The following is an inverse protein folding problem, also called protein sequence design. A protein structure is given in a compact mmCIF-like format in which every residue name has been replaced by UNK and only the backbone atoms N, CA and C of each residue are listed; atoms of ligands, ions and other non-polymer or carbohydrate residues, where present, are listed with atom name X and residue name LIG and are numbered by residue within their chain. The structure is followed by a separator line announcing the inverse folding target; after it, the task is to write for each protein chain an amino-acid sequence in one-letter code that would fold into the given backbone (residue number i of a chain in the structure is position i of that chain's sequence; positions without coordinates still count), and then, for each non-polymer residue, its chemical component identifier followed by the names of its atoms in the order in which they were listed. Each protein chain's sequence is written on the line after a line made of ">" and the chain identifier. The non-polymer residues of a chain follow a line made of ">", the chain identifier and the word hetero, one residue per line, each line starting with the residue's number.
data_IF_976731749928
#
_entry.id   IF_976731749928
#
_cell.length_a   1.000
_cell.length_b   1.000
_cell.length_c   1.000
_cell.angle_alpha   90.00
_cell.angle_beta   90.00
_cell.angle_gamma   90.00
#
_symmetry.space_group_name_H-M   'P 1'
#
loop_
_entity.id
_entity.type
_entity.pdbx_description
1 polymer ?
#
# COMPACT_ATOMS: atom_id res chain seq x y z
N UNK A 1 -4.71 -12.18 -8.87
CA UNK A 1 -4.92 -13.66 -9.62
C UNK A 1 -4.42 -12.89 -10.65
N UNK A 2 -3.90 -14.12 -11.45
CA UNK A 2 -4.01 -13.62 -12.83
C UNK A 2 -5.29 -13.47 -14.08
N UNK A 3 -6.55 -14.73 -12.79
CA UNK A 3 -7.82 -14.24 -13.55
C UNK A 3 -8.06 -13.42 -13.51
N UNK A 4 -7.69 -12.06 -12.36
CA UNK A 4 -8.28 -10.65 -12.72
C UNK A 4 -8.00 -9.64 -13.46
N UNK A 5 -6.44 -10.39 -14.24
CA UNK A 5 -5.47 -9.65 -15.07
C UNK A 5 -6.52 -9.69 -16.50
N UNK A 6 -6.44 -10.96 -16.85
CA UNK A 6 -7.51 -11.20 -17.63
C UNK A 6 -8.65 -11.08 -18.25
N UNK A 7 -9.44 -11.20 -16.83
CA UNK A 7 -10.94 -10.38 -16.67
C UNK A 7 -10.74 -8.86 -17.51
N UNK A 8 -9.91 -7.98 -16.58
CA UNK A 8 -9.91 -6.82 -17.02
C UNK A 8 -9.25 -6.70 -18.81
N UNK A 9 -8.72 -7.81 -19.38
CA UNK A 9 -8.22 -7.36 -20.45
C UNK A 9 -9.63 -7.77 -21.55
N UNK A 10 -10.29 -8.65 -21.61
CA UNK A 10 -11.93 -9.09 -21.45
C UNK A 10 -12.42 -7.73 -21.57
N UNK A 11 -12.67 -6.94 -20.44
CA UNK A 11 -13.38 -5.43 -20.85
C UNK A 11 -13.12 -4.68 -21.37
N UNK A 12 -11.63 -4.79 -22.24
CA UNK A 12 -11.45 -3.87 -23.21
C UNK A 12 -9.56 -3.24 -22.64
N UNK A 13 -9.75 -3.59 -21.03
CA UNK A 13 -8.57 -2.63 -20.49
C UNK A 13 -7.67 -2.73 -21.18
N UNK A 14 -6.24 -1.84 -21.45
CA UNK A 14 -5.09 -2.37 -21.74
C UNK A 14 -4.13 -2.40 -20.76
N UNK A 15 -3.78 -4.04 -19.71
CA UNK A 15 -3.73 -3.96 -18.73
C UNK A 15 -1.81 -4.96 -18.96
N UNK A 16 -0.82 -3.93 -18.24
CA UNK A 16 0.34 -4.57 -18.03
C UNK A 16 0.90 -4.92 -16.85
N UNK A 17 1.14 -6.17 -16.35
CA UNK A 17 1.96 -6.60 -15.24
C UNK A 17 2.99 -6.44 -14.76
N UNK A 18 3.05 -5.66 -14.22
CA UNK A 18 5.03 -5.29 -13.20
C UNK A 18 5.18 -6.14 -12.08
N UNK A 19 6.16 -6.24 -12.22
CA UNK A 19 6.77 -6.97 -11.18
C UNK A 19 8.24 -5.98 -10.39
N UNK A 20 8.47 -6.55 -9.21
CA UNK A 20 9.88 -7.06 -8.31
C UNK A 20 9.57 -4.89 -8.51
N UNK A 21 11.15 -4.65 -8.92
CA UNK A 21 11.84 -3.00 -8.86
C UNK A 21 10.51 -2.20 -9.35
N UNK A 22 10.01 -2.57 -10.99
CA UNK A 22 9.13 -2.00 -11.91
C UNK A 22 7.86 -1.59 -11.19
N UNK A 23 7.53 -1.66 -9.91
CA UNK A 23 6.40 -1.33 -9.02
C UNK A 23 6.83 -0.30 -8.37
N UNK A 24 7.51 0.34 -8.34
CA UNK A 24 8.00 1.70 -8.16
C UNK A 24 7.24 2.72 -8.07
N UNK A 25 6.65 2.44 -9.22
CA UNK A 25 5.69 3.15 -10.39
C UNK A 25 4.32 3.59 -9.46
N UNK A 26 4.26 2.85 -8.63
CA UNK A 26 2.63 2.92 -8.36
C UNK A 26 2.95 3.70 -6.54
N UNK A 27 3.83 4.68 -6.58
CA UNK A 27 4.15 5.56 -5.51
C UNK A 27 5.01 4.80 -4.12
N UNK A 28 5.09 5.73 -3.37
CA UNK A 28 5.75 5.64 -2.19
C UNK A 28 4.12 6.21 -0.78
N UNK A 29 4.18 5.38 0.52
CA UNK A 29 3.03 6.25 1.31
C UNK A 29 3.46 6.42 2.35
N UNK A 30 3.47 7.37 3.10
CA UNK A 30 3.63 7.31 4.72
C UNK A 30 2.40 8.10 5.25
N UNK A 31 1.97 7.33 6.27
CA UNK A 31 0.67 7.43 7.06
C UNK A 31 1.21 7.61 8.27
N UNK A 32 0.19 8.99 9.23
CA UNK A 32 0.65 8.99 10.68
C UNK A 32 -1.11 9.33 10.96
N UNK A 33 -1.64 8.31 12.10
CA UNK A 33 -3.00 8.55 12.14
C UNK A 33 -3.35 8.51 13.69
N UNK A 34 -4.41 8.79 14.32
CA UNK A 34 -4.83 8.57 15.38
C UNK A 34 -5.85 7.43 15.65
N UNK A 35 -5.63 6.68 16.15
CA UNK A 35 -6.81 5.45 16.63
C UNK A 35 -7.34 5.01 17.56
N UNK A 36 -8.36 4.67 18.43
CA UNK A 36 -8.59 4.29 19.76
C UNK A 36 -8.02 3.15 20.22
N UNK A 37 -7.73 2.76 21.13
CA UNK A 37 -7.11 1.41 21.49
C UNK A 37 -7.90 0.51 22.52
N UNK A 38 -7.43 -0.37 22.92
CA UNK A 38 -8.72 -1.30 23.54
C UNK A 38 -9.26 -0.35 24.91
N UNK A 39 -8.78 0.77 25.21
CA UNK A 39 -9.62 1.02 26.58
C UNK A 39 -10.00 2.93 26.38
N UNK A 40 -10.33 2.70 24.83
CA UNK A 40 -10.81 3.84 24.15
C UNK A 40 -9.97 4.82 24.26
N UNK A 41 -9.00 5.31 24.57
CA UNK A 41 -7.93 6.00 24.29
C UNK A 41 -7.53 5.72 22.76
N UNK A 42 -7.53 7.55 22.40
CA UNK A 42 -6.63 7.63 21.18
C UNK A 42 -4.89 7.53 21.23
N UNK A 43 -4.78 6.77 20.40
CA UNK A 43 -2.91 6.40 20.37
C UNK A 43 -2.53 6.79 18.69
N UNK A 44 -1.53 6.96 18.84
CA UNK A 44 -0.71 7.09 17.59
C UNK A 44 -0.38 6.07 17.07
N UNK A 45 -0.76 5.86 15.74
CA UNK A 45 -0.35 4.89 14.77
C UNK A 45 0.26 5.29 13.31
N UNK A 46 1.65 4.64 13.13
CA UNK A 46 2.21 5.03 11.52
C UNK A 46 2.60 3.90 11.05
N UNK A 47 3.27 4.17 9.78
CA UNK A 47 3.49 2.99 8.57
C UNK A 47 4.05 3.50 7.51
N UNK A 48 4.89 2.83 7.05
CA UNK A 48 5.59 3.55 6.12
C UNK A 48 5.85 2.13 5.10
N UNK A 49 5.66 2.14 3.79
CA UNK A 49 5.77 1.94 2.83
C UNK A 49 7.16 0.98 2.53
N UNK A 50 6.88 -0.46 2.81
CA UNK A 50 7.61 -1.80 2.69
C UNK A 50 8.48 -1.64 0.94
N UNK A 51 8.17 -1.29 0.66
CA UNK A 51 8.69 -0.60 -1.07
C UNK A 51 10.12 0.13 -1.03
N UNK A 52 10.10 1.15 0.07
CA UNK A 52 11.11 1.69 0.51
C UNK A 52 11.97 1.84 1.25
N UNK A 53 13.43 2.04 1.55
CA UNK A 53 14.09 2.49 2.68
C UNK A 53 13.83 2.89 3.71
N UNK A 54 12.50 3.44 3.58
CA UNK A 54 12.32 4.76 4.64
C UNK A 54 11.22 3.86 6.35
N UNK A 55 11.27 4.34 7.07
CA UNK A 55 10.72 3.37 8.33
C UNK A 55 9.84 4.64 9.22
N UNK A 56 8.67 4.54 9.89
CA UNK A 56 8.34 4.91 10.83
C UNK A 56 8.82 4.89 12.43
N UNK A 57 8.86 6.27 12.97
CA UNK A 57 9.17 5.99 14.80
C UNK A 57 8.28 6.60 15.57
N UNK A 58 8.23 6.41 16.34
CA UNK A 58 7.31 6.40 17.66
C UNK A 58 8.57 6.98 18.50
N UNK A 59 7.42 8.46 19.30
CA UNK A 59 8.26 8.90 20.76
C UNK A 59 7.07 8.65 21.98
#
# INVERSE_FOLDING_TARGET
>A
SEEVLEKLKSFGHHVKLVKGVDRSIFGRGQIIVKVPNDDNRLVWAAGSDPRSDGFSIGY
#
